data_IF_732517799056
#
_entry.id   IF_732517799056
#
_cell.length_a   1.000
_cell.length_b   1.000
_cell.length_c   1.000
_cell.angle_alpha   90.00
_cell.angle_beta   90.00
_cell.angle_gamma   90.00
#
_symmetry.space_group_name_H-M   'P 1'
#
loop_
_entity.id
_entity.type
_entity.pdbx_description
1 polymer ?
#
# COMPACT_ATOMS: atom_id res chain seq x y z
N UNK A 1 18.95 5.98 27.10
CA UNK A 1 17.92 5.18 26.42
C UNK A 1 16.88 5.52 24.98
N UNK A 2 16.44 4.80 24.35
CA UNK A 2 15.49 4.89 23.11
C UNK A 2 14.58 4.82 23.47
N UNK A 3 13.73 5.83 23.52
CA UNK A 3 12.00 5.97 23.93
C UNK A 3 11.28 5.12 22.80
N UNK A 4 11.21 5.63 21.67
CA UNK A 4 10.58 5.02 20.56
C UNK A 4 11.37 5.41 18.81
N UNK A 5 10.87 4.45 18.32
CA UNK A 5 11.65 4.51 16.57
C UNK A 5 10.29 4.08 15.94
N UNK A 6 10.29 5.39 15.07
CA UNK A 6 9.10 5.44 14.17
C UNK A 6 9.59 5.25 12.76
N UNK A 7 8.31 3.93 12.37
CA UNK A 7 8.96 3.61 11.05
C UNK A 7 7.50 3.08 10.47
N UNK A 8 6.93 3.13 8.89
CA UNK A 8 5.76 2.76 8.14
C UNK A 8 5.40 1.22 8.72
N UNK A 9 4.50 0.82 8.24
CA UNK A 9 3.94 -0.27 8.78
C UNK A 9 4.00 -1.18 7.15
N UNK A 10 5.56 -1.55 6.92
CA UNK A 10 6.16 -2.34 6.32
C UNK A 10 6.56 -3.96 6.78
N UNK A 11 6.88 -4.87 6.60
CA UNK A 11 6.95 -6.19 7.21
C UNK A 11 8.77 -6.50 7.02
N UNK A 12 9.32 -5.28 6.06
CA UNK A 12 11.10 -5.14 6.23
C UNK A 12 11.47 -4.32 7.57
N UNK A 13 10.08 -3.35 8.21
CA UNK A 13 10.72 -3.00 9.08
C UNK A 13 10.69 -3.95 10.53
N UNK A 14 9.56 -4.87 10.60
CA UNK A 14 9.48 -6.17 11.85
C UNK A 14 10.94 -6.35 11.99
N UNK A 15 11.44 -7.08 10.54
CA UNK A 15 13.10 -7.76 10.31
C UNK A 15 13.85 -6.66 10.85
N UNK A 16 13.76 -5.43 10.60
CA UNK A 16 14.90 -4.43 11.14
C UNK A 16 15.16 -4.37 12.35
N UNK A 17 13.75 -3.80 13.14
CA UNK A 17 13.46 -4.02 14.46
C UNK A 17 13.99 -5.07 14.78
N UNK A 18 13.71 -6.36 14.58
CA UNK A 18 14.47 -7.59 15.34
C UNK A 18 15.74 -7.81 15.54
N UNK A 19 16.64 -7.17 14.50
CA UNK A 19 18.09 -6.86 14.08
C UNK A 19 18.69 -6.02 15.02
N UNK A 20 17.35 -4.91 15.23
CA UNK A 20 18.06 -4.23 15.77
C UNK A 20 18.17 -3.63 17.57
N UNK A 21 17.49 -4.63 18.13
CA UNK A 21 16.73 -4.67 19.34
C UNK A 21 18.43 -5.87 19.81
N UNK A 22 18.43 -6.60 19.09
CA UNK A 22 20.14 -7.98 18.71
C UNK A 22 20.71 -6.74 19.22
N UNK A 23 21.57 -5.89 18.07
CA UNK A 23 22.50 -4.93 18.16
C UNK A 23 22.65 -3.46 19.54
N UNK A 24 21.43 -2.88 19.97
CA UNK A 24 20.99 -2.31 21.07
C UNK A 24 19.92 -2.27 22.39
N UNK A 25 20.65 -2.98 22.77
CA UNK A 25 20.52 -3.06 24.59
C UNK A 25 19.65 -2.15 25.06
N UNK A 26 20.01 -0.88 24.30
CA UNK A 26 19.03 0.44 24.63
C UNK A 26 18.07 0.49 24.28
N UNK A 27 17.30 -0.36 23.81
CA UNK A 27 15.83 -0.67 22.59
C UNK A 27 15.30 -1.68 23.34
N UNK A 28 13.59 -1.43 23.91
CA UNK A 28 12.80 -2.53 24.61
C UNK A 28 12.34 -3.58 23.46
N UNK A 29 12.55 -3.91 22.40
CA UNK A 29 12.05 -4.30 21.27
C UNK A 29 10.97 -3.77 20.73
N UNK A 30 10.36 -4.52 20.13
CA UNK A 30 8.74 -4.00 19.76
C UNK A 30 7.77 -3.59 20.08
N UNK A 31 8.05 -3.18 21.42
CA UNK A 31 7.80 -2.25 22.42
C UNK A 31 8.08 -0.71 22.41
N UNK A 32 9.28 -0.30 21.66
CA UNK A 32 9.62 0.93 21.06
C UNK A 32 9.51 1.30 19.67
N UNK A 33 8.41 0.36 19.19
CA UNK A 33 8.16 0.34 17.48
C UNK A 33 7.13 1.11 17.63
N UNK A 34 6.99 2.76 17.07
CA UNK A 34 5.71 3.37 17.18
C UNK A 34 5.23 2.97 15.58
N UNK A 35 4.19 2.90 14.89
CA UNK A 35 4.08 3.33 14.01
C UNK A 35 3.91 4.14 13.25
N UNK A 36 4.07 4.95 11.80
CA UNK A 36 4.54 6.57 11.41
C UNK A 36 3.37 7.25 11.37
N UNK A 37 2.88 7.78 12.41
CA UNK A 37 1.79 8.81 12.02
C UNK A 37 1.17 8.76 10.65
N UNK A 38 2.09 9.27 10.01
CA UNK A 38 1.67 9.44 8.64
C UNK A 38 1.60 8.55 7.71
N UNK A 39 1.92 6.85 8.12
CA UNK A 39 1.53 6.09 7.66
C UNK A 39 -0.18 5.67 7.85
N UNK A 40 -0.53 6.02 8.88
CA UNK A 40 -1.85 5.65 9.80
C UNK A 40 -2.48 6.81 8.79
N UNK A 41 -2.02 7.84 8.48
CA UNK A 41 -3.08 8.96 7.77
C UNK A 41 -2.88 8.93 6.38
N UNK A 42 -1.80 8.27 5.83
CA UNK A 42 -2.21 7.86 3.96
C UNK A 42 -3.02 6.57 3.84
N UNK A 43 -3.08 5.60 4.88
CA UNK A 43 -4.41 4.46 5.05
C UNK A 43 -5.59 5.10 5.42
N UNK A 44 -5.80 5.86 6.47
CA UNK A 44 -7.03 6.52 6.34
C UNK A 44 -7.37 7.23 5.48
N UNK A 45 -6.86 8.30 4.46
CA UNK A 45 -7.05 9.09 3.80
C UNK A 45 -7.54 8.04 2.58
N UNK A 46 -6.67 7.09 2.25
CA UNK A 46 -6.82 6.08 0.54
C UNK A 46 -8.33 5.45 0.91
N UNK A 47 -8.40 5.03 1.88
CA UNK A 47 -10.05 3.93 2.32
C UNK A 47 -11.09 5.29 1.94
N UNK A 48 -10.98 6.59 2.66
CA UNK A 48 -11.91 7.36 3.12
C UNK A 48 -12.27 7.59 1.19
N UNK A 49 -11.30 8.14 0.64
CA UNK A 49 -11.28 8.44 -0.85
C UNK A 49 -11.94 7.25 -1.28
N UNK A 50 -11.49 6.18 -1.38
CA UNK A 50 -12.34 4.76 -1.86
C UNK A 50 -13.95 4.51 -1.81
N UNK A 51 -14.27 5.65 -0.85
CA UNK A 51 -15.39 4.87 0.08
C UNK A 51 -16.54 6.08 -1.02
N UNK A 52 -15.76 6.92 -1.70
CA UNK A 52 -16.59 8.17 -2.55
C UNK A 52 -16.26 8.03 -4.35
N UNK A 53 -14.63 7.17 -4.20
CA UNK A 53 -15.21 6.21 -6.00
C UNK A 53 -16.34 5.79 -6.44
N UNK A 54 -16.40 5.99 -7.38
CA UNK A 54 -17.89 5.87 -8.09
C UNK A 54 -16.71 4.17 -8.65
N UNK A 55 -18.11 3.35 -8.80
CA UNK A 55 -17.57 1.72 -9.65
C UNK A 55 -16.53 2.18 -10.74
N UNK A 56 -15.71 1.70 -11.16
CA UNK A 56 -15.17 2.11 -12.40
C UNK A 56 -15.76 1.29 -13.30
N UNK A 57 -16.19 1.34 -14.40
CA UNK A 57 -16.91 1.06 -15.40
C UNK A 57 -16.50 -0.02 -16.01
N UNK A 58 -17.05 -1.41 -15.83
CA UNK A 58 -16.09 -2.84 -16.69
C UNK A 58 -15.81 -2.34 -17.88
N UNK A 59 -14.35 -2.37 -17.82
CA UNK A 59 -13.67 -2.58 -18.91
C UNK A 59 -13.81 -3.18 -20.14
N UNK A 60 -15.07 -4.52 -19.61
CA UNK A 60 -15.18 -5.55 -20.15
C UNK A 60 -16.19 -5.02 -21.68
N UNK A 61 -16.37 -5.83 -22.90
CA UNK A 61 -17.05 -5.66 -23.75
C UNK A 61 -17.01 -4.76 -24.95
N UNK A 62 -16.85 -3.12 -24.62
CA UNK A 62 -16.59 -2.06 -25.13
C UNK A 62 -15.42 -2.18 -26.43
N UNK A 63 -14.23 -2.57 -25.15
CA UNK A 63 -12.96 -2.71 -26.24
C UNK A 63 -12.71 -3.94 -26.75
N UNK A 64 -13.47 -4.99 -26.24
CA UNK A 64 -13.22 -6.26 -27.50
C UNK A 64 -14.05 -5.59 -28.95
N UNK A 65 -15.13 -5.17 -28.65
CA UNK A 65 -16.29 -5.11 -29.40
C UNK A 65 -15.99 -3.96 -30.59
N UNK A 66 -14.87 -2.83 -30.37
CA UNK A 66 -14.29 -2.22 -31.20
C UNK A 66 -13.07 -2.69 -31.59
N UNK A 67 -12.19 -4.11 -30.50
CA UNK A 67 -10.88 -4.39 -31.47
C UNK A 67 -11.33 -5.56 -32.90
N UNK A 68 -12.62 -6.44 -32.85
CA UNK A 68 -13.48 -6.87 -33.73
C UNK A 68 -13.76 -6.01 -34.65
N UNK A 69 -14.90 -5.19 -34.50
CA UNK A 69 -15.08 -4.08 -35.82
C UNK A 69 -13.62 -3.62 -36.54
N UNK A 70 -12.73 -3.28 -35.97
CA UNK A 70 -11.50 -2.54 -36.21
C UNK A 70 -10.62 -3.90 -37.21
N UNK A 71 -10.78 -5.15 -36.89
CA UNK A 71 -10.42 -6.20 -37.59
C UNK A 71 -11.36 -6.49 -39.03
N UNK A 72 -12.05 -6.78 -38.76
CA UNK A 72 -13.39 -6.20 -39.78
C UNK A 72 -13.47 -5.11 -40.51
N UNK A 73 -13.26 -3.73 -40.06
CA UNK A 73 -12.72 -3.03 -41.14
C UNK A 73 -11.42 -3.33 -42.01
N UNK A 74 -10.38 -3.99 -41.58
CA UNK A 74 -9.11 -3.79 -42.29
C UNK A 74 -9.44 -5.10 -43.36
N UNK A 75 -10.30 -5.89 -43.23
CA UNK A 75 -10.59 -7.38 -44.43
C UNK A 75 -11.33 -7.01 -45.49
N UNK A 76 -11.79 -6.04 -45.65
CA UNK A 76 -12.18 -5.49 -46.87
C UNK A 76 -11.45 -4.21 -46.95
#
# INVERSE_FOLDING_TARGET
QILSVTCDNASNNDIMMHELEKQVNALSGEASLTQCFLHIVNLVTKTTIQLFDTPKRPQTIYGATISTLMMLSKSF
#
